data_IF_840214419308
#
_entry.id   IF_840214419308
#
_cell.length_a   1.000
_cell.length_b   1.000
_cell.length_c   1.000
_cell.angle_alpha   90.00
_cell.angle_beta   90.00
_cell.angle_gamma   90.00
#
_symmetry.space_group_name_H-M   'P 1'
#
loop_
_entity.id
_entity.type
_entity.pdbx_description
1 polymer ?
#
# COMPACT_ATOMS: atom_id res chain seq x y z
N UNK A 1 74.97 -88.54 -24.65
CA UNK A 1 73.29 -89.12 -25.30
C UNK A 1 72.35 -89.24 -24.69
N UNK A 2 71.94 -88.35 -23.67
CA UNK A 2 70.87 -87.26 -23.85
C UNK A 2 69.48 -87.61 -23.35
N UNK A 3 69.07 -87.39 -22.13
CA UNK A 3 67.67 -87.71 -21.65
C UNK A 3 67.40 -86.42 -20.79
N UNK A 4 67.39 -85.32 -21.56
CA UNK A 4 66.39 -84.28 -20.21
C UNK A 4 65.04 -84.68 -20.74
N UNK A 5 64.56 -84.51 -19.58
CA UNK A 5 62.72 -84.95 -19.23
C UNK A 5 63.03 -82.78 -18.82
N UNK A 6 61.65 -82.22 -19.13
CA UNK A 6 61.27 -81.09 -18.68
C UNK A 6 60.89 -81.16 -17.42
N UNK A 7 61.04 -80.18 -16.94
CA UNK A 7 60.62 -79.24 -15.16
C UNK A 7 60.03 -78.11 -15.52
N UNK A 8 58.84 -78.02 -15.94
CA UNK A 8 57.80 -76.51 -15.98
C UNK A 8 58.31 -76.29 -14.06
N UNK A 9 58.32 -75.08 -13.87
CA UNK A 9 58.37 -74.61 -12.67
C UNK A 9 57.11 -73.62 -12.90
N UNK A 10 55.59 -73.61 -12.85
CA UNK A 10 54.92 -72.59 -12.31
C UNK A 10 55.81 -71.33 -11.55
N UNK A 11 56.01 -70.39 -12.02
CA UNK A 11 55.88 -69.07 -11.28
C UNK A 11 54.75 -68.63 -10.67
N UNK A 12 54.05 -68.70 -9.42
CA UNK A 12 52.83 -67.58 -9.11
C UNK A 12 53.27 -66.37 -8.87
N UNK A 13 52.86 -65.66 -10.10
CA UNK A 13 52.34 -64.41 -10.02
C UNK A 13 51.50 -64.11 -8.87
N UNK A 14 51.68 -63.72 -7.84
CA UNK A 14 51.11 -63.29 -6.97
C UNK A 14 50.28 -61.78 -7.34
N UNK A 15 48.92 -61.80 -7.56
CA UNK A 15 47.97 -60.98 -8.30
C UNK A 15 48.09 -59.87 -6.96
N UNK A 16 48.57 -58.77 -6.79
CA UNK A 16 48.81 -57.62 -6.26
C UNK A 16 47.52 -56.90 -5.73
N UNK A 17 46.25 -57.36 -5.37
CA UNK A 17 44.89 -56.46 -5.11
C UNK A 17 44.79 -55.61 -4.26
N UNK A 18 45.05 -54.22 -5.13
CA UNK A 18 45.24 -52.89 -4.85
C UNK A 18 43.66 -52.65 -4.82
N UNK A 19 42.31 -53.38 -4.17
CA UNK A 19 41.11 -52.76 -4.17
C UNK A 19 41.35 -51.62 -2.78
N UNK A 20 42.05 -50.55 -2.96
CA UNK A 20 41.15 -49.22 -2.73
C UNK A 20 39.92 -48.49 -3.91
N UNK A 21 39.04 -49.57 -3.45
CA UNK A 21 37.47 -48.90 -4.52
C UNK A 21 37.38 -47.94 -4.42
N UNK A 22 37.23 -46.72 -4.92
CA UNK A 22 36.68 -45.35 -4.78
C UNK A 22 35.07 -45.79 -4.44
N UNK A 23 34.68 -45.54 -3.80
CA UNK A 23 33.22 -45.93 -3.22
C UNK A 23 32.40 -44.55 -3.74
N UNK A 24 31.40 -44.75 -5.03
CA UNK A 24 30.39 -43.70 -5.52
C UNK A 24 29.08 -44.48 -5.67
N UNK A 25 27.90 -43.42 -5.21
CA UNK A 25 26.49 -44.17 -5.79
C UNK A 25 25.87 -42.80 -7.16
N UNK A 26 25.18 -43.79 -7.91
CA UNK A 26 24.51 -43.08 -8.88
C UNK A 26 22.99 -42.27 -8.71
N UNK A 27 23.26 -41.50 -8.37
CA UNK A 27 21.48 -41.20 -8.33
C UNK A 27 20.73 -40.31 -9.99
N UNK A 28 19.73 -40.81 -9.41
CA UNK A 28 18.72 -40.40 -10.64
C UNK A 28 18.63 -38.39 -10.27
N UNK A 29 18.09 -38.04 -11.31
CA UNK A 29 17.49 -36.21 -11.14
C UNK A 29 16.89 -36.48 -9.97
N UNK A 30 15.65 -37.16 -9.74
CA UNK A 30 14.72 -36.99 -8.64
C UNK A 30 15.16 -37.02 -7.20
N UNK A 31 16.30 -38.33 -7.05
CA UNK A 31 17.19 -38.19 -5.76
C UNK A 31 18.04 -37.18 -5.30
N UNK A 32 18.60 -36.54 -6.83
CA UNK A 32 19.19 -34.90 -6.43
C UNK A 32 18.18 -33.77 -5.95
N UNK A 33 16.68 -34.41 -6.10
CA UNK A 33 15.89 -33.36 -5.98
C UNK A 33 15.50 -33.33 -4.44
N UNK A 34 15.35 -34.99 -4.37
CA UNK A 34 15.29 -35.56 -2.82
C UNK A 34 15.82 -34.93 -1.63
N UNK A 35 17.16 -35.09 -2.20
CA UNK A 35 18.54 -34.52 -1.03
C UNK A 35 18.34 -33.13 -1.24
N UNK A 36 18.04 -32.42 -2.01
CA UNK A 36 18.19 -30.96 -1.99
C UNK A 36 16.84 -30.39 -1.14
N UNK A 37 15.49 -31.41 -1.19
CA UNK A 37 14.44 -30.83 -0.34
C UNK A 37 14.70 -31.48 0.96
N UNK A 38 15.60 -32.74 1.23
CA UNK A 38 16.19 -32.35 2.75
C UNK A 38 16.85 -31.22 3.15
N UNK A 39 17.93 -31.48 2.94
CA UNK A 39 18.26 -30.07 2.96
C UNK A 39 18.03 -28.69 3.55
N UNK A 40 16.83 -28.16 2.43
CA UNK A 40 16.26 -27.07 2.48
C UNK A 40 14.89 -27.42 4.06
N UNK A 41 14.45 -28.84 3.71
CA UNK A 41 13.71 -28.73 4.96
C UNK A 41 14.40 -28.97 6.70
N UNK A 42 15.78 -29.24 6.62
CA UNK A 42 16.16 -28.95 7.53
C UNK A 42 16.66 -28.00 7.83
N UNK A 43 17.14 -26.79 7.57
CA UNK A 43 17.38 -25.13 7.20
C UNK A 43 16.18 -24.90 7.83
N UNK A 44 15.45 -24.89 6.82
CA UNK A 44 13.79 -23.95 7.36
C UNK A 44 13.49 -24.41 8.49
N UNK A 45 13.49 -25.73 8.98
CA UNK A 45 13.30 -25.69 10.53
C UNK A 45 14.17 -24.95 11.30
N UNK A 46 15.60 -24.75 11.61
CA UNK A 46 16.58 -23.98 11.97
C UNK A 46 15.89 -22.13 12.05
N UNK A 47 15.78 -21.52 10.60
CA UNK A 47 15.41 -20.75 10.15
C UNK A 47 14.21 -20.09 10.36
N UNK A 48 13.19 -21.01 10.77
CA UNK A 48 11.80 -20.48 10.50
C UNK A 48 11.26 -19.42 9.84
N UNK A 49 12.02 -20.01 8.35
CA UNK A 49 11.63 -19.15 7.04
C UNK A 49 10.85 -20.16 5.97
N UNK A 50 9.98 -20.17 5.15
CA UNK A 50 9.77 -20.78 4.24
C UNK A 50 10.45 -21.57 3.56
N UNK A 51 10.02 -22.48 3.05
CA UNK A 51 11.33 -23.39 2.04
C UNK A 51 11.26 -22.65 0.73
N UNK A 52 10.91 -21.43 0.12
CA UNK A 52 10.98 -21.15 -1.05
C UNK A 52 12.20 -20.16 -0.71
N UNK A 53 11.80 -19.08 0.68
CA UNK A 53 13.15 -18.19 0.92
C UNK A 53 14.20 -18.95 0.93
N UNK A 54 13.99 -20.38 2.01
CA UNK A 54 15.17 -21.17 2.09
C UNK A 54 16.38 -21.44 1.22
N UNK A 55 15.11 -21.90 0.31
CA UNK A 55 16.12 -22.44 -1.19
C UNK A 55 16.99 -20.97 -1.82
N UNK A 56 16.27 -20.04 -1.75
CA UNK A 56 16.84 -18.65 -2.72
C UNK A 56 18.24 -18.39 -2.09
N UNK A 57 18.38 -18.34 -0.01
CA UNK A 57 19.24 -18.27 0.57
C UNK A 57 20.27 -19.05 0.34
N UNK A 58 19.75 -20.79 0.29
CA UNK A 58 21.16 -21.44 -0.51
C UNK A 58 21.70 -21.47 -1.41
N UNK A 59 20.76 -20.79 -2.40
CA UNK A 59 21.45 -20.57 -3.91
C UNK A 59 22.09 -19.80 -3.53
N UNK A 60 22.06 -18.39 -2.77
CA UNK A 60 22.76 -17.10 -2.73
C UNK A 60 24.61 -17.32 -2.09
N UNK A 61 24.15 -18.66 -1.46
CA UNK A 61 25.77 -19.17 -0.63
C UNK A 61 25.99 -20.31 -1.10
N UNK A 62 25.75 -20.51 -2.38
CA UNK A 62 25.89 -21.79 -3.15
C UNK A 62 26.27 -23.68 -2.30
N UNK A 63 25.06 -22.97 -1.88
CA UNK A 63 24.87 -25.05 -0.66
C UNK A 63 25.51 -24.63 0.07
N UNK A 64 26.42 -23.78 0.73
CA UNK A 64 27.05 -23.89 1.77
C UNK A 64 26.39 -23.08 2.84
N UNK A 65 25.91 -24.65 3.69
CA UNK A 65 24.82 -24.30 5.01
C UNK A 65 25.73 -24.04 5.96
N UNK A 66 26.82 -24.00 6.95
CA UNK A 66 27.65 -23.54 7.35
C UNK A 66 27.82 -22.20 7.18
N UNK A 67 28.10 -21.46 6.46
CA UNK A 67 28.50 -19.91 5.80
C UNK A 67 27.07 -19.41 6.16
N UNK A 68 26.08 -19.97 5.99
CA UNK A 68 24.10 -19.18 5.37
C UNK A 68 24.11 -18.98 7.00
N UNK A 69 24.37 -20.35 7.75
CA UNK A 69 23.66 -20.34 9.44
C UNK A 69 24.63 -19.25 10.30
N UNK A 70 26.16 -19.19 10.06
CA UNK A 70 27.17 -18.27 10.75
C UNK A 70 26.52 -16.74 10.18
N UNK A 71 26.20 -16.58 8.95
CA UNK A 71 25.98 -15.21 8.57
C UNK A 71 24.43 -14.81 8.78
N UNK A 72 23.32 -15.87 9.22
CA UNK A 72 21.98 -15.71 9.51
C UNK A 72 22.17 -15.20 10.89
N UNK A 73 22.93 -15.99 11.83
CA UNK A 73 22.95 -15.84 13.47
C UNK A 73 23.72 -14.38 14.03
N UNK A 74 24.54 -13.77 12.73
CA UNK A 74 25.58 -12.17 12.91
C UNK A 74 24.41 -11.13 13.52
N UNK A 75 25.49 -10.32 13.82
CA UNK A 75 24.73 -9.37 14.02
C UNK A 75 23.80 -8.50 13.15
N UNK A 76 24.32 -8.88 11.57
CA UNK A 76 23.90 -8.55 10.57
C UNK A 76 22.85 -9.57 9.86
N UNK A 77 21.92 -9.86 10.41
CA UNK A 77 21.53 -11.33 10.11
C UNK A 77 20.18 -10.73 8.68
N UNK A 78 19.50 -9.79 8.56
CA UNK A 78 19.33 -8.63 7.97
C UNK A 78 19.06 -8.83 6.60
N UNK A 79 20.63 -7.77 6.74
CA UNK A 79 21.40 -8.01 5.47
C UNK A 79 21.49 -8.85 4.33
N UNK A 80 21.24 -10.43 4.65
CA UNK A 80 21.85 -11.54 4.25
C UNK A 80 20.19 -11.30 3.40
N UNK A 81 19.23 -11.19 3.36
CA UNK A 81 17.93 -11.66 2.68
C UNK A 81 18.09 -10.33 1.66
N UNK A 82 18.16 -8.83 2.35
CA UNK A 82 18.59 -7.84 0.99
C UNK A 82 19.62 -7.77 -0.01
N UNK A 83 20.55 -8.97 0.30
CA UNK A 83 21.87 -9.62 -0.81
C UNK A 83 21.11 -10.89 -1.57
N UNK A 84 20.03 -11.12 -0.79
CA UNK A 84 19.26 -12.43 -1.71
C UNK A 84 18.36 -11.97 -2.46
N UNK A 85 17.69 -10.61 -2.91
CA UNK A 85 17.03 -10.17 -3.01
C UNK A 85 15.73 -10.63 -2.29
N UNK A 86 15.25 -10.82 -1.02
CA UNK A 86 14.47 -10.98 -0.37
C UNK A 86 14.05 -10.15 0.49
N UNK A 87 13.11 -10.29 1.00
CA UNK A 87 12.62 -9.14 2.32
C UNK A 87 12.80 -10.03 3.54
N UNK A 88 13.37 -9.76 4.81
CA UNK A 88 13.04 -9.98 5.90
C UNK A 88 11.85 -10.39 6.53
N UNK A 89 11.60 -11.90 7.10
CA UNK A 89 10.11 -12.01 7.40
C UNK A 89 9.92 -11.34 8.82
N UNK A 90 10.69 -10.79 9.34
CA UNK A 90 10.61 -9.59 10.44
C UNK A 90 11.37 -8.49 9.86
N UNK A 91 10.13 -7.55 10.11
CA UNK A 91 10.07 -6.12 9.58
C UNK A 91 9.89 -4.89 10.91
N UNK A 92 10.33 -4.01 11.40
CA UNK A 92 10.11 -3.30 12.41
C UNK A 92 9.38 -2.44 11.91
N UNK A 93 8.49 -2.05 13.36
CA UNK A 93 7.31 -0.86 12.69
C UNK A 93 7.87 0.48 12.46
N UNK A 94 7.58 1.36 11.61
CA UNK A 94 8.21 2.14 10.91
C UNK A 94 7.73 3.86 11.67
N UNK A 95 6.92 3.63 13.03
CA UNK A 95 6.99 4.37 13.45
C UNK A 95 8.25 4.52 14.13
N UNK A 96 8.47 6.11 14.66
CA UNK A 96 9.48 6.56 15.55
C UNK A 96 9.24 5.56 17.01
N UNK A 97 10.12 5.43 17.24
CA UNK A 97 10.33 5.32 19.14
C UNK A 97 9.52 3.97 19.34
N UNK A 98 8.80 3.54 18.26
CA UNK A 98 7.59 2.20 18.69
C UNK A 98 8.83 1.06 19.19
N UNK A 99 9.66 0.94 18.33
CA UNK A 99 10.47 0.01 18.80
C UNK A 99 9.99 -1.92 18.95
N UNK A 100 8.98 -1.74 18.05
CA UNK A 100 8.13 -3.36 17.85
C UNK A 100 8.27 -4.06 16.58
N UNK A 101 8.33 -5.02 16.39
CA UNK A 101 9.17 -5.68 15.20
C UNK A 101 7.50 -6.42 14.81
N UNK A 102 7.35 -7.33 13.32
CA UNK A 102 6.19 -7.92 13.52
C UNK A 102 7.10 -9.11 12.57
N UNK A 103 6.85 -10.19 12.70
CA UNK A 103 7.30 -11.24 11.77
C UNK A 103 6.19 -12.14 11.35
N UNK A 104 6.14 -12.33 10.07
CA UNK A 104 5.35 -13.22 9.12
C UNK A 104 6.06 -14.25 8.99
N UNK A 105 5.10 -15.45 8.62
CA UNK A 105 5.35 -16.73 7.78
C UNK A 105 5.89 -16.43 6.58
N UNK A 106 5.01 -15.76 5.39
CA UNK A 106 5.18 -15.99 4.30
C UNK A 106 5.17 -13.97 4.01
N UNK A 107 6.16 -13.57 3.16
CA UNK A 107 6.13 -11.73 2.70
C UNK A 107 5.16 -11.71 1.60
N UNK A 108 4.18 -11.09 1.97
CA UNK A 108 2.98 -11.09 0.91
C UNK A 108 2.76 -9.44 1.01
N UNK A 109 1.95 -8.80 0.20
CA UNK A 109 1.51 -7.94 -0.39
C UNK A 109 -0.02 -7.59 0.57
N UNK A 110 0.31 -8.09 1.76
CA UNK A 110 -0.51 -7.60 2.83
C UNK A 110 -0.53 -6.42 3.93
N UNK A 111 -1.98 -6.13 4.94
CA UNK A 111 -1.08 -5.24 5.81
C UNK A 111 -0.90 -5.67 7.15
N UNK A 112 -0.25 -5.14 7.52
CA UNK A 112 -0.29 -5.74 9.06
C UNK A 112 -0.05 -4.09 9.91
N UNK A 113 -0.65 -4.75 11.37
CA UNK A 113 -0.92 -3.93 11.82
C UNK A 113 -0.29 -3.95 13.72
N UNK A 114 0.72 -3.22 13.57
CA UNK A 114 1.31 -3.34 14.82
C UNK A 114 0.42 -3.07 16.40
N UNK A 115 0.94 -3.69 17.67
CA UNK A 115 0.02 -2.96 18.91
C UNK A 115 0.26 -1.84 18.81
N UNK A 116 1.20 -0.33 18.53
CA UNK A 116 0.81 0.75 18.38
C UNK A 116 -0.35 1.21 17.24
N UNK A 117 -1.07 0.20 16.71
CA UNK A 117 -2.29 0.56 16.17
C UNK A 117 -1.90 0.69 15.01
N UNK A 118 -0.53 1.35 14.39
CA UNK A 118 -0.28 1.69 12.95
C UNK A 118 -0.47 0.50 11.95
N UNK A 119 -0.80 0.85 10.88
CA UNK A 119 -1.67 -0.42 9.74
C UNK A 119 -0.33 0.30 8.54
N UNK A 120 0.84 -0.99 8.14
CA UNK A 120 1.97 -0.71 7.03
C UNK A 120 1.79 -1.82 6.31
N UNK A 121 2.35 -1.89 5.11
CA UNK A 121 2.71 -3.02 4.43
C UNK A 121 3.98 -3.39 4.87
N UNK A 122 4.20 -5.09 4.49
CA UNK A 122 4.85 -5.95 5.32
C UNK A 122 5.73 -5.53 4.46
N UNK A 123 5.93 -5.28 2.96
CA UNK A 123 6.74 -5.35 2.25
C UNK A 123 7.81 -4.62 1.66
N UNK A 124 7.32 -3.16 1.97
CA UNK A 124 8.29 -1.56 1.94
C UNK A 124 8.55 -1.24 2.67
N UNK A 125 8.10 -1.28 4.22
CA UNK A 125 7.57 -0.79 5.14
C UNK A 125 7.09 0.39 5.07
N UNK A 126 6.43 1.31 4.56
CA UNK A 126 5.62 2.03 4.19
C UNK A 126 4.46 2.10 4.92
N UNK A 127 3.26 2.90 4.50
CA UNK A 127 2.07 3.14 4.94
C UNK A 127 1.07 2.04 4.53
N UNK A 128 -0.46 1.33 4.53
CA UNK A 128 -0.50 0.77 4.01
C UNK A 128 -1.39 1.13 2.91
N UNK A 129 -1.11 0.83 1.37
CA UNK A 129 -1.16 1.55 -0.17
C UNK A 129 -1.84 0.70 -0.60
N UNK A 130 -2.83 0.35 -0.03
CA UNK A 130 -3.59 -0.41 -1.48
C UNK A 130 -4.21 0.89 -1.76
N UNK A 131 -4.58 1.03 -3.43
CA UNK A 131 -4.74 -0.37 -4.36
C UNK A 131 -3.50 -0.41 -5.06
N UNK A 132 -2.94 0.46 -4.33
CA UNK A 132 -1.42 0.40 -5.47
C UNK A 132 -0.20 0.05 -5.35
N UNK A 133 0.22 -1.03 -5.68
CA UNK A 133 1.92 -1.97 -5.66
C UNK A 133 2.96 -1.09 -5.01
N UNK A 134 4.10 -1.37 -4.23
CA UNK A 134 5.08 -1.30 -4.08
C UNK A 134 5.98 -0.97 -4.89
N UNK A 135 5.76 -1.03 -6.17
CA UNK A 135 6.95 -0.83 -7.16
C UNK A 135 6.62 0.50 -8.13
N UNK A 136 5.31 0.75 -7.50
CA UNK A 136 4.54 1.53 -8.51
C UNK A 136 4.66 3.25 -7.27
N UNK A 137 4.43 3.00 -6.18
CA UNK A 137 4.50 3.64 -4.72
C UNK A 137 5.93 4.55 -4.43
N UNK A 138 6.73 3.39 -5.01
CA UNK A 138 8.28 3.63 -5.27
C UNK A 138 8.36 4.90 -5.85
N UNK A 139 8.29 4.43 -7.70
CA UNK A 139 8.52 5.47 -8.66
C UNK A 139 7.69 6.64 -8.33
N UNK A 140 6.29 6.50 -7.90
CA UNK A 140 6.04 7.66 -7.32
C UNK A 140 6.56 8.73 -6.57
N UNK A 141 6.95 7.83 -5.23
CA UNK A 141 7.94 8.93 -4.02
C UNK A 141 9.36 9.29 -4.74
N UNK A 142 9.67 8.66 -5.32
CA UNK A 142 11.03 9.05 -6.46
C UNK A 142 11.05 10.70 -7.34
N UNK A 143 9.63 10.10 -7.81
CA UNK A 143 9.38 11.49 -8.94
C UNK A 143 9.21 12.40 -8.02
N UNK A 144 8.42 12.83 -6.81
CA UNK A 144 7.93 13.34 -5.70
C UNK A 144 8.91 14.02 -5.26
N UNK A 145 10.28 13.57 -5.12
CA UNK A 145 11.02 13.80 -4.48
C UNK A 145 12.60 14.77 -5.10
N UNK A 146 12.03 14.27 -6.61
CA UNK A 146 13.13 15.30 -7.59
C UNK A 146 12.43 16.53 -8.19
N UNK A 147 11.03 16.85 -7.79
CA UNK A 147 10.25 17.59 -8.05
C UNK A 147 10.46 18.71 -7.45
N UNK A 148 11.20 19.89 -7.59
CA UNK A 148 11.84 20.94 -7.26
C UNK A 148 10.74 22.12 -8.35
N UNK A 149 9.70 21.92 -9.03
CA UNK A 149 9.11 22.70 -9.77
C UNK A 149 7.37 22.66 -9.11
N UNK A 150 7.20 21.90 -8.39
CA UNK A 150 5.55 21.98 -7.98
C UNK A 150 5.59 22.99 -6.40
N UNK A 151 6.97 23.20 -6.35
CA UNK A 151 6.86 24.59 -5.22
C UNK A 151 6.19 26.02 -5.23
N UNK A 152 5.53 26.38 -6.50
CA UNK A 152 5.57 27.36 -7.22
C UNK A 152 3.37 27.34 -7.24
N UNK A 153 3.32 26.63 -7.06
CA UNK A 153 1.70 26.60 -7.11
C UNK A 153 0.90 26.52 -5.74
N UNK A 154 1.30 26.33 -4.59
CA UNK A 154 0.01 26.48 -3.50
C UNK A 154 -0.04 27.61 -3.56
N UNK A 155 -1.77 27.66 -3.89
CA UNK A 155 -2.85 28.37 -3.31
C UNK A 155 -3.73 27.29 -2.79
N UNK A 156 -2.87 26.22 -1.40
CA UNK A 156 -3.91 25.37 -0.97
C UNK A 156 -4.55 25.71 0.32
N UNK A 157 -4.48 26.67 0.61
CA UNK A 157 -5.60 27.06 2.12
C UNK A 157 -5.89 28.35 1.90
N UNK A 158 -5.79 28.95 0.53
CA UNK A 158 -7.08 30.47 0.37
C UNK A 158 -7.31 30.25 -0.88
N UNK A 159 -8.72 30.60 -0.77
CA UNK A 159 -9.63 31.07 -2.42
C UNK A 159 -10.55 31.66 -1.91
N UNK A 160 -11.29 32.23 -3.17
CA UNK A 160 -12.08 33.34 -3.29
C UNK A 160 -13.83 32.37 -3.33
N UNK A 161 -14.36 32.72 -2.60
CA UNK A 161 -15.49 32.45 -3.41
C UNK A 161 -16.49 32.51 -4.63
N UNK A 162 -16.55 31.56 -5.52
CA UNK A 162 -17.11 31.98 -6.85
C UNK A 162 -18.28 32.49 -7.03
N UNK A 163 -19.24 33.41 -5.81
CA UNK A 163 -20.38 33.41 -5.86
C UNK A 163 -20.01 34.99 -5.50
N UNK A 164 -19.35 35.31 -4.66
CA UNK A 164 -19.28 36.44 -4.15
C UNK A 164 -17.64 37.54 -3.62
N UNK A 165 -17.32 36.47 -4.00
CA UNK A 165 -15.52 36.58 -4.19
C UNK A 165 -14.92 36.80 -2.77
N UNK A 166 -15.47 36.46 -1.62
CA UNK A 166 -14.99 36.69 -0.31
C UNK A 166 -14.42 35.23 -0.42
N UNK A 167 -13.00 35.98 0.35
CA UNK A 167 -11.66 34.83 1.20
C UNK A 167 -12.58 33.98 1.54
N UNK A 168 -11.90 33.25 1.52
CA UNK A 168 -12.03 31.80 2.18
C UNK A 168 -11.06 31.04 2.86
N UNK A 169 -10.75 30.31 3.67
CA UNK A 169 -9.37 29.66 4.33
C UNK A 169 -9.84 28.52 4.09
N UNK A 170 -9.49 27.41 4.06
CA UNK A 170 -9.55 25.69 4.46
C UNK A 170 -9.63 25.48 5.84
N UNK A 171 -10.75 25.49 6.43
CA UNK A 171 -10.43 24.74 7.91
C UNK A 171 -11.10 23.40 8.28
N UNK A 172 -10.79 22.29 7.11
CA UNK A 172 -11.27 21.19 7.93
C UNK A 172 -10.82 20.22 6.38
N UNK A 173 -11.49 19.09 6.36
CA UNK A 173 -11.04 17.92 5.33
C UNK A 173 -12.00 17.79 4.56
N UNK A 174 -13.22 18.27 4.19
CA UNK A 174 -14.10 18.77 3.53
C UNK A 174 -13.80 19.33 2.29
N UNK A 175 -14.03 18.98 1.29
CA UNK A 175 -14.01 19.52 0.08
C UNK A 175 -15.51 20.51 -0.18
N UNK A 176 -16.55 20.07 0.76
CA UNK A 176 -17.90 20.85 0.39
C UNK A 176 -17.90 22.06 1.38
N UNK A 177 -17.44 22.67 0.61
CA UNK A 177 -17.81 24.53 1.40
C UNK A 177 -18.88 25.24 1.02
N UNK A 178 -19.22 25.70 2.52
CA UNK A 178 -20.30 26.84 2.18
C UNK A 178 -20.22 28.26 2.45
N UNK A 179 -20.01 29.04 2.07
CA UNK A 179 -19.60 30.42 2.19
C UNK A 179 -20.26 30.95 3.39
N UNK A 180 -19.56 31.49 3.88
CA UNK A 180 -20.32 32.11 5.50
C UNK A 180 -20.86 33.74 4.70
N UNK A 181 -20.24 34.34 4.25
CA UNK A 181 -20.75 35.36 3.54
C UNK A 181 -22.52 35.27 2.54
N UNK A 182 -22.31 34.81 1.49
CA UNK A 182 -23.56 34.33 0.88
C UNK A 182 -24.23 33.11 0.99
N UNK A 183 -23.77 32.10 1.94
CA UNK A 183 -24.17 30.83 2.36
C UNK A 183 -24.42 29.88 0.76
N UNK A 184 -23.46 30.30 -0.73
CA UNK A 184 -23.19 29.32 -1.78
C UNK A 184 -22.27 28.36 -1.06
N UNK A 185 -22.99 27.23 -1.59
CA UNK A 185 -22.25 25.99 -1.64
C UNK A 185 -21.28 25.40 -2.65
N UNK A 186 -20.36 25.11 -2.64
CA UNK A 186 -19.24 24.70 -3.95
C UNK A 186 -18.46 23.51 -3.48
N UNK A 187 -18.12 23.29 -4.69
CA UNK A 187 -16.21 22.00 -4.48
C UNK A 187 -15.26 23.06 -4.50
N UNK A 188 -14.29 22.73 -3.32
CA UNK A 188 -13.12 23.35 -2.87
C UNK A 188 -11.68 23.16 -4.28
N UNK A 189 -12.10 21.96 -5.04
CA UNK A 189 -11.67 21.52 -6.09
C UNK A 189 -11.91 22.14 -7.31
N UNK A 190 -13.12 22.37 -7.94
CA UNK A 190 -13.56 22.55 -9.06
C UNK A 190 -13.84 24.03 -8.93
N UNK A 191 -14.48 24.62 -7.81
CA UNK A 191 -15.28 25.80 -7.99
C UNK A 191 -16.70 26.00 -8.01
N UNK A 192 -17.05 24.81 -8.70
CA UNK A 192 -18.48 24.27 -8.92
C UNK A 192 -19.26 24.47 -8.09
N UNK A 193 -20.70 24.53 -8.43
CA UNK A 193 -21.51 24.34 -7.45
C UNK A 193 -22.06 23.08 -6.53
N UNK A 194 -21.98 22.83 -5.55
CA UNK A 194 -22.50 21.84 -4.64
C UNK A 194 -24.06 21.96 -5.08
N UNK A 195 -24.44 20.36 -5.23
CA UNK A 195 -26.17 20.27 -5.55
C UNK A 195 -25.83 18.53 -4.82
N UNK A 196 -25.55 18.13 -3.74
CA UNK A 196 -25.75 17.07 -3.52
C UNK A 196 -24.95 16.14 -3.22
N UNK A 197 -24.09 16.29 -4.45
CA UNK A 197 -22.67 15.80 -5.05
C UNK A 197 -21.87 17.05 -5.70
N UNK A 198 -20.40 16.50 -5.84
CA UNK A 198 -20.05 17.38 -6.56
C UNK A 198 -20.01 17.70 -8.59
N UNK A 199 -20.74 18.66 -8.87
CA UNK A 199 -21.68 18.89 -9.95
C UNK A 199 -20.75 18.60 -11.17
N UNK A 200 -19.20 18.93 -11.15
CA UNK A 200 -18.28 18.44 -12.01
C UNK A 200 -18.17 17.32 -12.26
N UNK A 201 -18.84 16.72 -13.48
CA UNK A 201 -18.87 15.08 -13.42
C UNK A 201 -17.81 14.15 -14.18
N UNK A 202 -16.52 15.25 -14.53
CA UNK A 202 -14.83 15.03 -14.99
C UNK A 202 -14.08 15.67 -13.26
N UNK A 203 -14.73 16.15 -12.11
CA UNK A 203 -14.13 16.71 -10.77
C UNK A 203 -12.37 15.31 -10.67
N UNK A 204 -12.40 14.06 -11.14
CA UNK A 204 -10.91 13.22 -10.78
C UNK A 204 -10.64 12.61 -11.66
N UNK A 205 -11.26 13.02 -13.21
CA UNK A 205 -10.51 12.75 -14.72
C UNK A 205 -10.02 13.57 -15.36
N UNK A 206 -8.80 13.14 -15.51
CA UNK A 206 -8.13 14.17 -16.74
C UNK A 206 -8.37 14.11 -17.99
N UNK A 207 -8.77 15.19 -18.65
CA UNK A 207 -9.39 15.79 -20.13
C UNK A 207 -8.64 16.48 -21.01
N UNK A 208 -7.87 15.86 -21.66
CA UNK A 208 -6.91 16.68 -22.02
C UNK A 208 -7.47 17.90 -22.99
N UNK A 209 -8.81 17.82 -23.91
CA UNK A 209 -9.66 18.83 -24.41
C UNK A 209 -10.17 19.40 -24.03
N UNK A 210 -10.05 20.24 -22.30
CA UNK A 210 -11.14 21.20 -22.24
C UNK A 210 -10.12 22.48 -21.45
N UNK A 211 -8.55 22.53 -22.31
CA UNK A 211 -8.25 23.46 -21.62
C UNK A 211 -6.96 23.78 -23.26
N UNK A 212 -8.16 24.38 -24.24
CA UNK A 212 -7.10 24.97 -25.01
C UNK A 212 -8.01 26.39 -25.24
N UNK A 213 -7.43 27.50 -24.66
CA UNK A 213 -7.15 28.70 -24.89
C UNK A 213 -7.00 29.60 -23.66
N UNK A 214 -5.51 29.49 -23.70
CA UNK A 214 -4.43 30.43 -22.69
C UNK A 214 -3.13 30.03 -23.54
N UNK A 215 -2.57 30.95 -24.21
CA UNK A 215 -1.30 31.11 -24.99
C UNK A 215 -0.39 31.67 -23.76
N UNK A 216 0.31 30.45 -23.07
CA UNK A 216 1.52 30.44 -21.80
C UNK A 216 2.70 29.65 -22.12
N UNK A 217 3.34 29.53 -21.77
CA UNK A 217 4.75 28.68 -21.61
C UNK A 217 4.45 27.76 -20.89
N UNK A 218 3.92 27.07 -21.64
CA UNK A 218 2.75 25.70 -20.99
C UNK A 218 4.02 24.29 -20.77
N UNK A 219 3.88 23.80 -19.37
CA UNK A 219 5.03 22.38 -19.48
C UNK A 219 3.95 21.46 -19.88
N UNK A 220 5.39 20.48 -20.91
CA UNK A 220 4.63 19.15 -21.92
C UNK A 220 3.36 18.56 -21.26
N UNK A 221 2.56 18.19 -21.70
CA UNK A 221 1.10 17.51 -21.23
C UNK A 221 1.24 16.00 -20.40
N UNK A 222 2.23 15.81 -20.04
CA UNK A 222 3.17 14.87 -19.00
C UNK A 222 3.21 15.09 -18.01
N UNK A 223 3.68 16.79 -17.58
CA UNK A 223 3.53 17.28 -16.96
C UNK A 223 2.41 17.42 -16.21
N UNK A 224 1.73 18.28 -17.15
CA UNK A 224 0.08 18.52 -16.78
C UNK A 224 -0.45 17.40 -16.30
N UNK A 225 -0.54 16.51 -17.15
CA UNK A 225 -1.57 15.30 -16.30
C UNK A 225 -0.51 14.96 -15.14
N UNK A 226 0.42 14.62 -14.20
CA UNK A 226 1.49 14.36 -13.24
C UNK A 226 0.81 15.41 -12.14
N UNK A 227 0.85 16.85 -12.56
CA UNK A 227 0.44 17.75 -11.60
C UNK A 227 -0.98 17.65 -11.34
N UNK A 228 -2.26 16.82 -11.80
CA UNK A 228 -3.36 16.85 -11.85
C UNK A 228 -3.61 15.98 -10.75
N UNK A 229 -2.71 14.55 -10.76
CA UNK A 229 -2.46 13.63 -10.23
C UNK A 229 -1.99 13.80 -8.75
N UNK A 230 -0.83 14.71 -9.00
CA UNK A 230 -0.45 15.40 -7.72
C UNK A 230 -1.18 16.24 -6.63
N UNK A 231 -1.87 16.84 -7.21
CA UNK A 231 -2.57 17.70 -6.52
C UNK A 231 -3.71 17.33 -6.09
N UNK A 232 -4.29 15.89 -6.46
CA UNK A 232 -5.26 15.24 -5.82
C UNK A 232 -4.66 14.35 -4.89
N UNK A 233 -3.61 13.59 -4.77
CA UNK A 233 -2.94 13.26 -3.40
C UNK A 233 -2.62 14.05 -2.50
N UNK A 234 -2.33 15.17 -2.77
CA UNK A 234 -1.58 16.16 -1.68
C UNK A 234 -3.21 16.38 -0.82
N UNK A 235 -3.86 16.98 -1.71
CA UNK A 235 -5.10 17.33 -0.64
C UNK A 235 -5.70 16.24 -0.19
N UNK A 236 -5.73 14.99 -0.64
CA UNK A 236 -6.33 13.87 0.52
C UNK A 236 -5.74 13.55 1.37
N UNK A 237 -4.30 13.90 1.55
CA UNK A 237 -3.44 13.71 2.20
C UNK A 237 -3.62 14.73 3.18
N UNK A 238 -3.51 16.63 2.66
CA UNK A 238 -3.78 17.59 3.67
C UNK A 238 -5.41 16.94 4.88
N UNK A 239 -6.09 16.45 4.16
CA UNK A 239 -7.36 16.20 4.93
C UNK A 239 -7.35 15.02 6.02
N UNK A 240 -6.59 13.95 5.42
CA UNK A 240 -6.10 13.15 6.11
C UNK A 240 -5.75 13.38 7.27
N UNK A 241 -4.79 14.48 7.30
CA UNK A 241 -3.94 14.91 8.48
C UNK A 241 -4.86 16.02 9.38
N UNK A 242 -5.65 16.59 8.69
CA UNK A 242 -6.50 17.35 9.48
C UNK A 242 -7.39 16.40 10.22
N UNK A 243 -8.04 14.96 10.07
CA UNK A 243 -8.58 14.46 10.46
C UNK A 243 -8.51 13.77 11.64
N UNK A 244 -7.17 13.58 11.74
CA UNK A 244 -6.14 13.53 12.84
C UNK A 244 -6.74 13.80 14.25
N UNK A 245 -6.96 15.53 14.10
CA UNK A 245 -7.39 15.95 15.00
C UNK A 245 -9.34 16.08 15.20
N UNK A 246 -9.81 15.52 14.18
CA UNK A 246 -11.41 15.70 13.81
C UNK A 246 -12.11 14.51 15.23
N UNK A 247 -11.47 13.84 15.71
CA UNK A 247 -11.56 12.74 16.77
C UNK A 247 -11.38 13.23 18.13
N UNK A 248 -10.46 13.98 18.61
CA UNK A 248 -10.56 14.75 19.72
C UNK A 248 -11.81 15.64 19.86
N UNK A 249 -11.72 16.44 18.36
CA UNK A 249 -13.04 17.63 18.56
C UNK A 249 -14.30 16.58 18.93
N UNK A 250 -14.38 15.67 17.50
CA UNK A 250 -15.56 15.05 17.68
C UNK A 250 -15.78 14.49 19.09
N UNK A 251 -14.96 13.91 19.50
CA UNK A 251 -15.58 13.53 21.31
C UNK A 251 -15.68 14.08 22.25
N UNK A 252 -15.27 15.39 22.55
CA UNK A 252 -15.53 16.53 23.35
C UNK A 252 -16.87 17.01 22.73
N UNK A 253 -17.26 17.35 21.56
CA UNK A 253 -18.67 18.10 21.23
C UNK A 253 -19.62 17.23 21.98
N UNK A 254 -19.74 15.87 21.77
CA UNK A 254 -20.90 14.56 22.46
C UNK A 254 -20.73 14.28 23.51
N UNK A 255 -19.40 14.73 24.39
CA UNK A 255 -18.83 14.62 25.76
C UNK A 255 -20.12 16.16 26.56
N UNK A 256 -20.10 16.88 25.98
CA UNK A 256 -20.98 18.12 25.78
C UNK A 256 -22.37 17.99 26.22
N UNK A 257 -23.04 17.09 25.19
CA UNK A 257 -24.52 16.78 25.40
C UNK A 257 -24.97 15.79 26.79
N UNK A 258 -25.81 16.15 26.76
CA UNK A 258 -27.13 15.94 27.84
C UNK A 258 -27.49 14.68 27.58
N UNK A 259 -26.57 13.32 27.81
CA UNK A 259 -27.08 12.00 27.61
C UNK A 259 -26.22 10.94 28.55
N UNK A 260 -27.33 9.98 28.63
CA UNK A 260 -26.86 8.60 29.73
C UNK A 260 -25.25 8.40 29.38
N UNK A 261 -24.92 7.54 30.61
CA UNK A 261 -23.39 7.17 30.69
C UNK A 261 -23.75 5.97 29.17
N UNK A 262 -23.82 5.40 29.22
CA UNK A 262 -24.13 4.12 28.24
C UNK A 262 -24.88 4.95 26.55
N UNK A 263 -25.48 6.14 26.68
CA UNK A 263 -25.51 6.72 25.82
C UNK A 263 -24.34 7.38 25.21
N UNK A 264 -23.60 8.00 25.45
CA UNK A 264 -22.25 8.33 25.46
C UNK A 264 -21.33 7.00 24.43
N UNK A 265 -21.18 6.48 25.81
CA UNK A 265 -20.41 5.21 25.31
C UNK A 265 -20.87 4.67 23.82
N UNK A 266 -21.89 4.08 23.46
CA UNK A 266 -22.50 4.01 22.26
C UNK A 266 -21.94 5.22 21.24
N UNK A 267 -22.40 6.44 21.52
CA UNK A 267 -22.02 7.07 20.72
C UNK A 267 -20.44 7.24 20.12
N UNK A 268 -19.68 6.90 21.35
CA UNK A 268 -18.18 6.74 21.11
C UNK A 268 -17.56 5.88 20.01
N UNK A 269 -18.19 4.49 20.28
CA UNK A 269 -18.03 3.89 19.35
C UNK A 269 -18.29 3.64 18.18
N UNK A 270 -19.66 4.59 17.76
CA UNK A 270 -20.49 5.06 16.80
C UNK A 270 -18.91 5.95 15.79
N UNK A 271 -18.71 6.96 16.44
CA UNK A 271 -17.86 7.91 15.80
C UNK A 271 -16.49 7.86 15.87
N UNK A 272 -16.06 6.81 16.72
CA UNK A 272 -15.01 6.34 16.13
C UNK A 272 -14.70 5.44 15.25
N UNK A 273 -16.01 4.55 15.03
CA UNK A 273 -15.96 4.15 14.07
C UNK A 273 -16.00 5.01 12.78
N UNK A 274 -17.10 5.65 12.24
CA UNK A 274 -17.17 6.60 11.53
C UNK A 274 -15.45 7.54 11.50
N UNK A 275 -14.91 7.90 12.34
CA UNK A 275 -13.47 8.79 11.86
C UNK A 275 -12.60 7.83 11.15
N UNK A 276 -12.72 6.57 11.85
CA UNK A 276 -11.47 5.38 11.38
C UNK A 276 -12.06 5.03 9.72
N UNK A 277 -13.08 5.03 9.73
CA UNK A 277 -13.29 4.80 7.42
C UNK A 277 -13.29 5.71 6.83
N UNK A 278 -13.55 6.80 7.73
CA UNK A 278 -13.13 8.46 6.72
C UNK A 278 -11.50 8.35 7.07
N UNK A 279 -10.80 7.88 7.58
CA UNK A 279 -9.34 8.01 7.51
C UNK A 279 -8.80 6.88 6.41
N UNK A 280 -9.77 5.93 6.32
CA UNK A 280 -9.64 4.60 5.74
C UNK A 280 -10.13 5.22 3.91
N UNK A 281 -10.80 5.81 3.72
CA UNK A 281 -11.33 5.86 2.80
C UNK A 281 -10.68 7.62 2.00
N UNK A 282 -9.90 7.92 2.62
CA UNK A 282 -9.12 8.96 2.42
C UNK A 282 -7.79 8.37 1.34
N UNK A 283 -7.12 8.01 2.91
CA UNK A 283 -6.32 6.72 2.29
C UNK A 283 -5.70 6.04 1.22
N UNK A 284 -7.33 5.34 0.90
CA UNK A 284 -7.37 4.68 -0.48
C UNK A 284 -7.88 5.36 -0.96
N UNK A 285 -8.06 6.64 -1.50
CA UNK A 285 -8.55 7.69 -2.56
C UNK A 285 -7.10 8.33 -2.60
N UNK A 286 -6.04 8.46 -1.73
CA UNK A 286 -5.12 8.85 -2.05
C UNK A 286 -3.71 8.29 -3.03
N UNK A 287 -4.01 7.00 -2.29
CA UNK A 287 -3.43 5.64 -3.36
C UNK A 287 -4.18 5.59 -4.59
N UNK A 288 -5.58 5.28 -4.58
CA UNK A 288 -6.20 5.02 -6.06
C UNK A 288 -5.53 6.59 -7.18
N UNK A 289 -5.20 7.50 -6.33
CA UNK A 289 -4.86 8.48 -7.62
C UNK A 289 -3.76 8.16 -8.59
N UNK A 290 -2.60 7.56 -7.45
CA UNK A 290 -1.41 7.46 -7.78
C UNK A 290 -1.70 6.30 -8.55
N UNK A 291 -2.25 5.21 -8.47
CA UNK A 291 -2.51 4.12 -9.27
C UNK A 291 -3.10 4.56 -10.33
N UNK A 292 -4.04 5.69 -10.98
CA UNK A 292 -4.91 6.00 -11.61
C UNK A 292 -3.58 6.65 -12.37
N UNK A 293 -2.98 7.08 -12.03
CA UNK A 293 -1.71 7.78 -12.99
C UNK A 293 -1.01 7.07 -13.64
N UNK A 294 -0.60 6.37 -13.11
CA UNK A 294 0.14 5.05 -13.63
C UNK A 294 -0.47 3.94 -14.65
N UNK A 295 -1.78 3.69 -14.41
CA UNK A 295 -2.75 3.21 -15.49
C UNK A 295 -2.95 4.01 -16.69
N UNK A 296 -2.86 2.73 -17.59
CA UNK A 296 -3.01 3.54 -19.02
C UNK A 296 -4.45 3.72 -19.47
N UNK A 297 -4.97 4.32 -20.33
CA UNK A 297 -6.59 4.49 -20.82
C UNK A 297 -7.09 3.14 -20.85
N UNK A 298 -8.12 2.58 -20.70
CA UNK A 298 -9.11 1.40 -20.89
C UNK A 298 -10.12 1.61 -20.23
N UNK A 299 -11.37 0.91 -20.67
CA UNK A 299 -12.44 0.76 -20.19
C UNK A 299 -12.66 0.28 -18.17
N UNK A 300 -11.32 -0.43 -18.24
CA UNK A 300 -11.25 -0.94 -16.70
C UNK A 300 -11.10 0.94 -15.83
N UNK A 301 -10.31 1.54 -16.54
CA UNK A 301 -9.54 2.91 -15.82
C UNK A 301 -10.89 3.51 -15.57
N UNK A 302 -11.82 3.40 -16.53
CA UNK A 302 -13.12 4.43 -16.09
C UNK A 302 -13.75 3.92 -15.69
N UNK A 303 -14.23 2.77 -15.35
CA UNK A 303 -14.61 2.20 -14.17
C UNK A 303 -14.53 2.44 -12.76
N UNK A 304 -12.82 2.50 -12.49
CA UNK A 304 -12.15 2.84 -11.61
C UNK A 304 -12.31 4.15 -11.54
N UNK A 305 -12.66 4.63 -12.16
CA UNK A 305 -12.20 6.49 -11.89
C UNK A 305 -13.91 6.98 -11.39
N UNK A 306 -14.69 5.98 -12.32
CA UNK A 306 -16.20 6.38 -11.73
C UNK A 306 -16.58 5.94 -10.75
N UNK A 307 -15.71 4.75 -9.69
CA UNK A 307 -15.94 4.10 -8.27
C UNK A 307 -15.22 4.87 -7.33
N UNK A 308 -13.93 5.83 -7.84
CA UNK A 308 -13.47 7.12 -7.34
C UNK A 308 -14.17 8.30 -7.00
N UNK A 309 -14.65 8.47 -8.42
CA UNK A 309 -15.78 9.74 -8.06
C UNK A 309 -16.88 9.20 -6.89
N UNK A 310 -17.58 8.41 -6.94
CA UNK A 310 -18.28 8.20 -6.10
C UNK A 310 -18.04 7.91 -4.20
N UNK A 311 -17.11 7.06 -4.66
CA UNK A 311 -15.94 7.04 -3.07
C UNK A 311 -15.57 8.52 -2.49
N UNK A 312 -14.95 9.52 -3.24
CA UNK A 312 -15.15 11.00 -2.93
C UNK A 312 -16.62 11.72 -2.60
N UNK A 313 -17.16 11.50 -3.34
CA UNK A 313 -18.55 11.63 -2.79
C UNK A 313 -19.07 11.60 -1.19
N UNK A 314 -19.15 10.10 -1.49
CA UNK A 314 -19.75 9.66 0.17
C UNK A 314 -18.28 9.93 1.27
N UNK A 315 -16.98 9.84 0.61
CA UNK A 315 -16.20 10.26 1.74
C UNK A 315 -16.60 11.83 2.18
N UNK A 316 -16.39 13.33 1.31
CA UNK A 316 -16.56 14.68 1.88
C UNK A 316 -17.90 14.18 2.09
N UNK A 317 -19.18 13.73 2.07
CA UNK A 317 -19.93 14.06 2.84
C UNK A 317 -20.39 13.32 3.99
N UNK A 318 -19.98 11.99 4.69
CA UNK A 318 -19.45 12.15 5.68
C UNK A 318 -18.57 13.18 6.71
N UNK A 319 -17.70 13.32 6.00
CA UNK A 319 -16.35 14.47 6.75
C UNK A 319 -17.47 15.68 7.20
N UNK A 320 -18.62 15.69 6.08
CA UNK A 320 -19.65 17.31 6.49
C UNK A 320 -20.14 16.92 7.63
N UNK A 321 -20.44 15.73 7.78
CA UNK A 321 -21.30 15.35 8.90
C UNK A 321 -21.53 14.81 10.08
N UNK A 322 -19.45 15.17 10.10
CA UNK A 322 -18.62 14.87 11.47
C UNK A 322 -18.06 16.03 11.97
N UNK A 323 -17.65 17.14 10.88
CA UNK A 323 -17.09 18.18 11.10
C UNK A 323 -18.05 19.31 11.78
N UNK A 324 -19.91 19.22 10.95
CA UNK A 324 -20.82 19.85 11.33
C UNK A 324 -21.37 20.26 12.97
N UNK A 325 -21.68 21.32 13.46
CA UNK A 325 -22.10 21.26 14.49
C UNK A 325 -23.64 20.72 14.58
N UNK A 326 -24.07 20.10 16.20
CA UNK A 326 -25.04 18.81 16.45
C UNK A 326 -25.88 19.58 17.60
N UNK A 327 -27.08 19.96 17.33
CA UNK A 327 -28.40 20.39 18.75
C UNK A 327 -28.67 19.42 19.04
N UNK A 328 -28.70 19.51 20.55
CA UNK A 328 -29.91 18.04 20.98
C UNK A 328 -31.15 17.67 20.56
N UNK A 329 -31.73 18.68 19.61
CA UNK A 329 -33.23 18.14 19.09
C UNK A 329 -32.95 17.06 17.72
N UNK A 330 -32.03 16.98 17.06
CA UNK A 330 -31.32 16.47 16.12
C UNK A 330 -30.22 15.19 16.26
N UNK A 331 -29.56 14.97 17.21
CA UNK A 331 -28.70 14.08 17.59
C UNK A 331 -28.88 12.62 17.01
N UNK A 332 -30.19 11.80 17.11
CA UNK A 332 -30.98 10.81 16.80
C UNK A 332 -30.67 10.76 15.01
N UNK A 333 -31.15 11.74 14.51
CA UNK A 333 -31.32 12.03 13.17
C UNK A 333 -29.77 12.08 12.92
N UNK A 334 -28.75 12.76 12.83
CA UNK A 334 -27.75 12.98 12.28
C UNK A 334 -26.73 11.19 13.06
N UNK A 335 -27.12 10.57 14.35
CA UNK A 335 -26.44 9.49 14.29
C UNK A 335 -26.62 8.18 13.31
N UNK A 336 -27.40 8.44 12.80
CA UNK A 336 -28.51 7.34 11.64
C UNK A 336 -27.71 7.65 10.53
N UNK A 337 -28.21 8.98 10.22
CA UNK A 337 -27.29 9.70 9.00
C UNK A 337 -25.36 9.35 8.96
N UNK A 338 -24.87 9.59 10.13
CA UNK A 338 -23.47 8.93 10.05
C UNK A 338 -23.10 7.40 10.31
N UNK A 339 -23.51 7.20 10.65
CA UNK A 339 -23.91 5.29 10.15
C UNK A 339 -23.75 4.49 8.98
N UNK A 340 -25.16 5.59 8.58
CA UNK A 340 -25.68 4.70 7.42
C UNK A 340 -24.20 5.31 6.31
N UNK A 341 -23.64 6.71 6.18
CA UNK A 341 -22.76 7.43 5.79
C UNK A 341 -21.16 6.15 5.49
N UNK A 342 -20.84 6.03 6.71
CA UNK A 342 -19.63 5.28 7.26
C UNK A 342 -19.87 3.73 6.41
N UNK A 343 -21.28 3.21 6.54
CA UNK A 343 -20.95 1.92 6.03
C UNK A 343 -21.36 1.75 4.61
N UNK A 344 -21.53 2.95 3.81
CA UNK A 344 -21.70 3.16 2.53
C UNK A 344 -19.68 3.48 1.84
N UNK A 345 -19.64 4.48 2.91
CA UNK A 345 -17.76 4.88 2.57
C UNK A 345 -16.99 3.20 2.49
N UNK A 346 -17.34 2.39 3.73
CA UNK A 346 -16.43 1.07 3.74
C UNK A 346 -16.40 0.08 2.49
N UNK A 347 -18.07 0.17 1.94
CA UNK A 347 -18.58 -0.58 1.39
C UNK A 347 -18.03 -0.23 -0.26
N UNK A 348 -17.81 1.41 -0.47
CA UNK A 348 -17.30 1.98 -1.67
C UNK A 348 -15.70 1.65 -1.95
N UNK A 349 -14.82 1.63 -0.66
CA UNK A 349 -13.58 1.15 -0.20
C UNK A 349 -13.33 -0.13 -0.76
N UNK A 350 -14.79 -0.86 -0.51
CA UNK A 350 -14.19 -2.50 -1.15
C UNK A 350 -14.38 -2.98 -2.30
N UNK A 351 -15.37 -2.06 -2.53
CA UNK A 351 -15.74 -2.12 -4.52
C UNK A 351 -14.82 -1.69 -5.10
N UNK A 352 -14.16 -0.60 -4.78
CA UNK A 352 -12.72 -0.02 -5.40
C UNK A 352 -11.35 -0.77 -5.57
N UNK A 353 -11.43 -1.70 -3.96
CA UNK A 353 -9.99 -2.39 -3.40
C UNK A 353 -10.43 -3.90 -4.62
N UNK A 354 -11.72 -4.33 -4.52
CA UNK A 354 -12.32 -5.46 -5.22
C UNK A 354 -11.70 -5.44 -6.93
N UNK A 355 -12.19 -4.33 -7.27
CA UNK A 355 -11.53 -4.31 -8.71
C UNK A 355 -10.80 -4.24 -9.30
N UNK A 356 -10.01 -3.43 -8.66
CA UNK A 356 -8.68 -3.23 -8.91
C UNK A 356 -7.65 -4.42 -8.41
N UNK A 357 -7.90 -5.07 -7.47
CA UNK A 357 -7.42 -6.63 -7.36
C UNK A 357 -7.93 -7.84 -8.05
N UNK A 358 -9.01 -7.70 -8.43
CA UNK A 358 -9.54 -8.75 -9.84
C UNK A 358 -8.81 -8.29 -11.02
N UNK A 359 -8.70 -6.93 -11.69
CA UNK A 359 -7.68 -6.46 -12.33
C UNK A 359 -6.43 -6.94 -12.38
N UNK A 360 -5.67 -7.15 -11.31
CA UNK A 360 -4.24 -7.56 -11.31
C UNK A 360 -4.47 -8.87 -11.83
N UNK A 361 -5.34 -9.99 -10.65
CA UNK A 361 -5.28 -11.29 -11.13
C UNK A 361 -5.44 -11.50 -12.53
N UNK A 362 -6.57 -11.07 -13.09
CA UNK A 362 -7.16 -11.17 -14.66
C UNK A 362 -6.17 -10.41 -15.62
N UNK A 363 -5.17 -9.48 -15.21
CA UNK A 363 -4.06 -8.98 -16.04
C UNK A 363 -4.58 -7.80 -16.89
N UNK A 364 -5.85 -6.96 -15.97
CA UNK A 364 -6.28 -5.75 -16.86
C UNK A 364 -5.24 -4.19 -16.91
N UNK A 365 -4.35 -4.72 -15.79
CA UNK A 365 -3.67 -3.23 -15.75
C UNK A 365 -2.83 -2.95 -16.72
N UNK A 366 -2.74 -2.40 -17.92
CA UNK A 366 -1.61 -1.89 -18.43
C UNK A 366 -0.83 -0.71 -18.02
N UNK A 367 0.53 -0.64 -17.46
CA UNK A 367 0.98 0.59 -16.65
C UNK A 367 1.86 1.34 -17.35
N UNK A 368 1.86 2.83 -17.57
CA UNK A 368 2.88 3.55 -18.19
C UNK A 368 4.49 3.70 -17.32
N UNK A 369 5.16 3.10 -18.12
CA UNK A 369 6.99 3.38 -17.73
C UNK A 369 7.14 4.54 -17.94
N UNK A 370 6.15 5.13 -17.31
CA UNK A 370 7.01 7.06 -17.11
C UNK A 370 8.53 6.28 -16.86
N UNK A 371 9.67 7.30 -17.57
CA UNK A 371 10.74 7.26 -16.94
C UNK A 371 11.24 8.00 -15.71
#
# INVERSE_FOLDING_TARGET
MDTTEDYEMEVELEEFDSEEKYRYEILKPEGIVTDMLKKITFITTILEVPKTTTRILLYHFKWDEEKLLEDYFSKDGAAIFKAAGLVDPLSWCPVPDCNRAVKVQEVEFEPVKCACGRKFCFKCSEMWHAPILCKYLRKWVKKTAEDSTTSHWIGINAKECPQCLAAIEKNGGCNHMTCRNCKYEFCWICTKKWSGRCFSTRCNRYDEAEEVNQESDIPTDAFKTYFFYRMRFIRHLNSLEQERNLMMDVQNKWQSLQMSWIEVFFLQVVMTKAVNVLRQTRETLMYSYVFAYFAEKSNQKTILEFNMQDMENATDSLSHFLEMHIDNAEVDLIIRKIQNKTLYCDQLCKVLQDHVNEGYDKGWWTHVETT
#
